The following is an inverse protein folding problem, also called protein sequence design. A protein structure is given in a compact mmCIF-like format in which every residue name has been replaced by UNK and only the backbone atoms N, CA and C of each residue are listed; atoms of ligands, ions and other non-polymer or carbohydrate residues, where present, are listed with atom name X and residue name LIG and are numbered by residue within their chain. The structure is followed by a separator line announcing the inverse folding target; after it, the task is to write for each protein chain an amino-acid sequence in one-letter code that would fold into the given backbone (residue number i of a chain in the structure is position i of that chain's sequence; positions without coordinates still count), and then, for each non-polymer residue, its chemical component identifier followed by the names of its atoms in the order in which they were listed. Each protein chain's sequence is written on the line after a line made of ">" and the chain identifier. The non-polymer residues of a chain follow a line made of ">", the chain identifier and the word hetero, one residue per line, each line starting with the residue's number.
data_IF_531172230565
#
_entry.id   IF_531172230565
#
_cell.length_a   1.000
_cell.length_b   1.000
_cell.length_c   1.000
_cell.angle_alpha   90.00
_cell.angle_beta   90.00
_cell.angle_gamma   90.00
#
_symmetry.space_group_name_H-M   'P 1'
#
loop_
_entity.id
_entity.type
_entity.pdbx_description
1 polymer ?
#
# COMPACT_ATOMS: atom_id res chain seq x y z
N UNK A 1 -60.27 5.79 -58.47
CA UNK A 1 -60.22 5.45 -57.22
C UNK A 1 -59.14 4.88 -56.29
N UNK A 2 -58.42 5.35 -56.21
CA UNK A 2 -57.50 5.40 -55.50
C UNK A 2 -56.41 5.79 -53.69
N UNK A 3 -57.25 7.00 -53.42
CA UNK A 3 -56.90 7.99 -52.68
C UNK A 3 -57.48 6.97 -51.25
N UNK A 4 -57.74 6.36 -51.00
CA UNK A 4 -57.84 5.20 -49.96
C UNK A 4 -56.83 4.45 -48.93
N UNK A 5 -55.77 4.05 -50.36
CA UNK A 5 -54.80 2.88 -49.84
C UNK A 5 -53.47 3.57 -48.91
N UNK A 6 -53.10 5.07 -49.87
CA UNK A 6 -52.13 5.93 -49.27
C UNK A 6 -52.07 6.08 -47.91
N UNK A 7 -53.46 6.30 -47.08
CA UNK A 7 -53.97 6.68 -45.41
C UNK A 7 -53.90 5.59 -44.86
N UNK A 8 -53.94 4.32 -45.23
CA UNK A 8 -53.74 3.25 -44.67
C UNK A 8 -52.39 2.50 -44.41
N UNK A 9 -51.35 2.87 -45.66
CA UNK A 9 -50.35 2.65 -45.27
C UNK A 9 -49.23 3.58 -44.48
N UNK A 10 -49.45 4.90 -44.50
CA UNK A 10 -49.08 5.78 -43.69
C UNK A 10 -49.53 5.50 -41.93
N UNK A 11 -50.84 5.35 -41.98
CA UNK A 11 -50.94 4.73 -40.11
C UNK A 11 -50.52 3.54 -39.99
N UNK A 12 -50.08 2.40 -40.91
CA UNK A 12 -50.15 1.25 -40.76
C UNK A 12 -47.89 1.67 -39.99
N UNK A 13 -47.52 2.71 -41.29
CA UNK A 13 -45.91 2.48 -40.63
C UNK A 13 -46.01 3.42 -39.84
N UNK A 14 -46.64 4.33 -39.12
CA UNK A 14 -47.12 5.36 -38.01
C UNK A 14 -47.20 4.05 -36.28
N UNK A 15 -48.62 3.09 -36.61
CA UNK A 15 -48.37 2.00 -35.85
C UNK A 15 -47.33 1.15 -35.58
N UNK A 16 -46.15 1.10 -36.86
CA UNK A 16 -45.41 -0.02 -36.60
C UNK A 16 -44.30 0.75 -35.72
N UNK A 17 -44.03 1.88 -36.15
CA UNK A 17 -42.90 2.89 -34.92
C UNK A 17 -43.50 3.23 -34.10
N UNK A 18 -44.64 3.30 -33.29
CA UNK A 18 -45.37 3.09 -32.11
C UNK A 18 -45.44 2.07 -31.46
N UNK A 19 -45.79 0.78 -32.05
CA UNK A 19 -45.01 -0.54 -31.79
C UNK A 19 -43.55 -0.49 -31.16
N UNK A 20 -43.07 -0.08 -31.79
CA UNK A 20 -41.55 -0.50 -31.56
C UNK A 20 -40.96 0.87 -30.19
N UNK A 21 -41.65 2.45 -30.41
CA UNK A 21 -41.21 2.81 -29.38
C UNK A 21 -42.02 2.37 -27.82
N UNK A 22 -43.01 1.87 -27.56
CA UNK A 22 -43.53 1.07 -26.78
C UNK A 22 -42.53 -0.18 -26.27
N UNK A 23 -41.93 -1.41 -27.48
CA UNK A 23 -41.38 -2.09 -27.16
C UNK A 23 -39.81 -1.67 -26.65
N UNK A 24 -39.28 -0.85 -26.76
CA UNK A 24 -38.15 -0.39 -26.56
C UNK A 24 -38.39 0.63 -25.02
N UNK A 25 -39.47 1.22 -25.00
CA UNK A 25 -39.59 1.73 -23.08
C UNK A 25 -39.87 0.65 -22.48
N UNK A 26 -40.84 -0.51 -23.07
CA UNK A 26 -41.03 -1.62 -21.85
C UNK A 26 -39.82 -2.28 -21.68
N UNK A 27 -38.83 -2.64 -22.59
CA UNK A 27 -37.46 -3.27 -22.53
C UNK A 27 -36.73 -2.39 -21.53
N UNK A 28 -36.59 -0.95 -21.97
CA UNK A 28 -35.78 0.01 -21.03
C UNK A 28 -36.54 0.00 -19.39
N UNK A 29 -37.95 -0.08 -19.19
CA UNK A 29 -38.45 -0.52 -17.89
C UNK A 29 -37.78 -1.66 -17.20
N UNK A 30 -38.04 -2.43 -18.05
CA UNK A 30 -37.70 -4.27 -17.60
C UNK A 30 -36.36 -4.23 -16.91
N UNK A 31 -35.31 -3.32 -17.70
CA UNK A 31 -33.76 -3.43 -17.51
C UNK A 31 -33.85 -2.39 -16.39
N UNK A 32 -34.56 -1.43 -16.09
CA UNK A 32 -34.60 -0.60 -14.95
C UNK A 32 -34.91 -1.83 -13.44
N UNK A 33 -35.90 -2.27 -13.50
CA UNK A 33 -36.71 -3.34 -12.89
C UNK A 33 -35.45 -4.55 -12.27
N UNK A 34 -34.92 -5.03 -13.38
CA UNK A 34 -33.36 -5.97 -13.01
C UNK A 34 -32.44 -5.35 -12.39
N UNK A 35 -32.16 -4.15 -12.75
CA UNK A 35 -31.42 -3.23 -12.33
C UNK A 35 -31.57 -2.90 -11.03
N UNK A 36 -32.58 -2.78 -10.31
CA UNK A 36 -33.09 -2.10 -9.00
C UNK A 36 -33.29 -3.55 -8.40
N UNK A 37 -33.47 -4.73 -8.77
CA UNK A 37 -33.77 -5.67 -8.02
C UNK A 37 -31.91 -6.50 -7.66
N UNK A 38 -31.06 -6.12 -8.68
CA UNK A 38 -29.79 -6.72 -8.69
C UNK A 38 -29.29 -5.60 -7.77
N UNK A 39 -29.73 -4.20 -7.44
CA UNK A 39 -28.86 -3.73 -6.09
C UNK A 39 -29.38 -4.16 -5.15
N UNK A 40 -30.54 -4.43 -4.74
CA UNK A 40 -31.18 -4.30 -3.70
C UNK A 40 -30.64 -6.00 -3.42
N UNK A 41 -30.05 -7.11 -3.99
CA UNK A 41 -29.48 -8.16 -3.73
C UNK A 41 -28.01 -8.43 -3.04
N UNK A 42 -27.70 -7.66 -3.91
CA UNK A 42 -26.12 -6.97 -4.00
C UNK A 42 -26.02 -6.29 -2.08
N UNK A 43 -26.59 -5.72 -2.02
CA UNK A 43 -26.68 -4.65 -0.20
C UNK A 43 -26.96 -5.60 0.35
N UNK A 44 -28.08 -6.23 0.17
CA UNK A 44 -28.61 -7.63 1.23
C UNK A 44 -27.67 -8.86 1.67
N UNK A 45 -26.66 -8.87 0.11
CA UNK A 45 -25.54 -10.16 0.58
C UNK A 45 -24.54 -9.61 1.04
N UNK A 46 -24.35 -7.98 0.91
CA UNK A 46 -22.81 -7.69 1.29
C UNK A 46 -23.32 -6.23 2.00
N UNK A 47 -23.10 -6.56 3.26
CA UNK A 47 -23.82 -5.89 4.30
C UNK A 47 -22.46 -4.68 4.21
N UNK A 48 -22.67 -3.27 4.28
CA UNK A 48 -21.67 -1.86 4.59
C UNK A 48 -19.80 -2.63 4.74
N UNK A 49 -20.00 -3.44 5.51
CA UNK A 49 -18.56 -3.69 6.59
C UNK A 49 -17.86 -5.05 5.72
N UNK A 50 -18.43 -5.42 4.81
CA UNK A 50 -17.68 -6.53 3.96
C UNK A 50 -18.62 -6.24 1.86
N UNK A 51 -19.16 -5.49 2.09
CA UNK A 51 -19.14 -4.45 0.50
C UNK A 51 -17.80 -4.25 -0.41
N UNK A 52 -17.47 -5.49 -1.27
CA UNK A 52 -16.19 -5.85 -2.16
C UNK A 52 -15.58 -4.08 -2.24
N UNK A 53 -16.54 -3.23 -3.00
CA UNK A 53 -16.14 -1.87 -3.39
C UNK A 53 -15.76 -0.72 -2.10
N UNK A 54 -16.52 -1.08 -0.81
CA UNK A 54 -16.31 -0.62 -0.19
C UNK A 54 -14.52 -0.97 0.95
N UNK A 55 -14.14 -1.88 0.35
CA UNK A 55 -13.38 -3.12 1.07
C UNK A 55 -11.88 -2.76 0.14
N UNK A 56 -12.54 -2.66 -1.04
CA UNK A 56 -10.95 -2.00 -2.13
C UNK A 56 -10.93 -0.69 -1.54
N UNK A 57 -11.54 0.33 -1.58
CA UNK A 57 -11.48 1.47 -0.84
C UNK A 57 -10.60 1.90 0.15
N UNK A 58 -11.00 0.97 1.19
CA UNK A 58 -10.47 0.63 2.97
C UNK A 58 -8.52 0.32 2.46
N UNK A 59 -8.71 -0.47 1.66
CA UNK A 59 -7.72 -1.49 1.53
C UNK A 59 -6.39 -0.44 0.95
N UNK A 60 -6.96 0.40 -0.37
CA UNK A 60 -6.02 1.01 -0.76
C UNK A 60 -5.64 2.36 0.10
N UNK A 61 -6.77 2.89 1.03
CA UNK A 61 -6.17 3.77 1.76
C UNK A 61 -5.10 3.14 3.10
N UNK A 62 -5.02 2.19 3.49
CA UNK A 62 -4.42 1.43 4.40
C UNK A 62 -3.50 1.57 3.34
N UNK A 63 -2.72 1.25 2.47
CA UNK A 63 -1.44 0.70 1.58
C UNK A 63 -1.09 2.18 1.36
N UNK A 64 -1.86 3.32 0.99
CA UNK A 64 -0.80 4.53 1.46
C UNK A 64 -0.71 5.47 2.60
N UNK A 65 -1.24 4.88 3.35
CA UNK A 65 -0.78 4.79 5.06
C UNK A 65 0.17 4.35 5.25
N UNK A 66 -0.04 2.95 4.85
CA UNK A 66 1.49 1.87 5.85
C UNK A 66 2.51 2.71 4.58
N UNK A 67 2.27 3.07 3.37
CA UNK A 67 3.37 3.90 2.89
C UNK A 67 4.23 5.03 3.22
N UNK A 68 3.42 5.73 3.91
CA UNK A 68 3.44 7.24 4.35
C UNK A 68 4.05 6.87 5.74
N UNK A 69 3.72 5.99 6.91
CA UNK A 69 4.42 5.41 7.81
C UNK A 69 5.44 4.79 7.64
N UNK A 70 5.61 4.05 6.69
CA UNK A 70 7.11 3.19 6.51
C UNK A 70 8.39 4.18 6.36
N UNK A 71 7.70 5.57 5.25
CA UNK A 71 9.13 6.26 5.09
C UNK A 71 9.05 7.33 6.38
N UNK A 72 8.15 7.52 7.05
CA UNK A 72 8.07 7.77 8.32
C UNK A 72 9.46 7.66 9.38
N UNK A 73 9.35 6.12 9.61
CA UNK A 73 10.05 5.07 10.05
C UNK A 73 11.47 5.03 9.30
N UNK A 74 11.88 5.24 8.21
CA UNK A 74 13.31 5.35 7.72
C UNK A 74 13.44 6.68 7.95
N UNK A 75 13.23 7.72 7.94
CA UNK A 75 13.28 9.09 7.83
C UNK A 75 13.97 9.08 10.07
N UNK A 76 13.19 8.25 10.72
CA UNK A 76 13.50 8.16 12.09
C UNK A 76 14.59 7.95 12.28
N UNK A 77 14.62 6.35 11.86
CA UNK A 77 15.63 5.43 12.01
C UNK A 77 17.03 6.08 11.37
N UNK A 78 17.22 7.11 10.66
CA UNK A 78 18.03 7.85 9.69
C UNK A 78 18.31 9.00 11.04
N UNK A 79 17.45 9.20 11.30
CA UNK A 79 18.04 10.54 12.23
C UNK A 79 18.70 10.18 13.74
N UNK A 80 18.19 8.76 14.05
CA UNK A 80 18.86 7.74 15.11
C UNK A 80 20.03 7.86 14.83
N UNK A 81 20.24 7.20 13.78
CA UNK A 81 21.87 6.91 13.24
C UNK A 81 22.38 8.23 13.57
N UNK A 82 22.11 9.16 12.40
CA UNK A 82 22.97 10.39 12.90
C UNK A 82 23.08 10.77 14.41
N UNK A 83 22.13 10.80 15.45
CA UNK A 83 22.37 10.81 17.03
C UNK A 83 23.72 10.25 17.48
N UNK A 84 23.56 8.81 16.76
CA UNK A 84 24.63 8.20 17.16
C UNK A 84 25.65 8.58 16.83
N UNK A 85 26.24 8.54 15.77
CA UNK A 85 27.17 8.53 15.17
C UNK A 85 27.83 10.37 15.42
N UNK A 86 27.13 10.82 16.01
CA UNK A 86 27.60 12.32 16.88
C UNK A 86 27.74 12.38 18.36
N UNK A 87 27.10 11.50 18.66
CA UNK A 87 27.19 11.03 20.25
C UNK A 87 28.54 10.15 20.00
N UNK A 88 29.13 9.09 19.34
CA UNK A 88 30.10 8.23 19.18
C UNK A 88 31.55 8.99 18.69
N UNK A 89 30.98 10.26 18.46
CA UNK A 89 32.14 11.03 17.49
C UNK A 89 33.02 11.97 18.80
N UNK A 90 31.86 12.46 19.04
CA UNK A 90 32.01 13.29 20.54
C UNK A 90 32.51 12.65 21.80
N UNK A 91 32.28 11.06 22.16
CA UNK A 91 32.76 10.77 22.94
C UNK A 91 33.95 9.88 22.93
N UNK A 92 34.61 9.51 21.90
CA UNK A 92 36.20 9.06 21.37
C UNK A 92 36.73 10.60 21.23
N UNK A 93 36.53 11.57 21.02
CA UNK A 93 36.98 12.95 20.77
C UNK A 93 37.66 13.40 22.11
N UNK A 94 36.34 13.67 23.22
CA UNK A 94 36.67 13.79 24.66
C UNK A 94 37.67 12.84 25.03
N UNK A 95 37.59 11.36 24.66
CA UNK A 95 38.45 10.40 25.48
C UNK A 95 39.86 10.29 25.00
N UNK A 96 39.96 11.08 23.53
CA UNK A 96 41.62 11.19 22.78
C UNK A 96 42.07 12.74 23.81
N UNK A 97 41.32 13.80 23.82
CA UNK A 97 41.82 14.34 24.50
C UNK A 97 42.12 14.26 26.18
N UNK A 98 41.27 14.35 27.11
CA UNK A 98 41.62 12.94 28.32
C UNK A 98 43.11 12.44 28.42
N UNK A 99 43.05 11.40 27.35
CA UNK A 99 44.40 10.47 27.37
C UNK A 99 45.42 11.25 27.15
N UNK A 100 45.51 12.48 26.05
CA UNK A 100 46.88 13.51 25.55
C UNK A 100 47.11 14.48 27.18
N UNK A 101 45.85 14.60 28.02
CA UNK A 101 45.91 15.14 29.15
C UNK A 101 46.81 14.68 30.16
N UNK A 102 46.19 13.36 30.39
CA UNK A 102 46.71 12.46 31.15
C UNK A 102 48.29 11.79 30.66
N UNK A 103 49.06 11.83 29.66
CA UNK A 103 50.30 11.40 29.36
C UNK A 103 50.96 12.71 29.10
N UNK A 104 50.12 13.93 29.74
CA UNK A 104 51.10 15.19 29.49
C UNK A 104 50.95 15.31 31.08
N UNK A 105 50.67 14.92 32.54
CA UNK A 105 50.30 15.27 33.60
C UNK A 105 51.11 14.12 34.37
N UNK A 106 51.73 13.01 33.39
CA UNK A 106 52.50 11.84 34.13
C UNK A 106 51.18 10.79 35.43
N UNK A 107 50.00 11.09 35.12
CA UNK A 107 49.39 10.00 35.93
C UNK A 107 49.09 8.90 35.07
N UNK A 108 48.53 7.45 36.01
CA UNK A 108 48.40 6.30 35.49
C UNK A 108 47.78 6.24 34.22
N UNK A 109 47.94 5.80 32.86
CA UNK A 109 46.79 5.54 31.82
C UNK A 109 45.71 4.79 32.30
N UNK A 110 44.66 5.47 32.17
CA UNK A 110 43.60 4.48 32.67
C UNK A 110 43.43 3.38 31.17
N UNK A 111 43.46 2.16 31.56
CA UNK A 111 43.80 1.23 30.49
C UNK A 111 42.17 1.10 29.97
N UNK A 112 42.57 0.37 28.68
CA UNK A 112 41.00 0.65 27.46
C UNK A 112 39.50 0.07 28.30
N UNK A 113 40.29 -0.74 28.97
CA UNK A 113 39.13 -1.54 29.68
C UNK A 113 38.25 -1.36 30.95
N UNK A 114 39.09 0.13 31.20
CA UNK A 114 38.56 0.79 32.61
C UNK A 114 37.50 2.08 32.21
N UNK A 115 37.15 2.12 30.36
CA UNK A 115 35.99 2.82 30.34
C UNK A 115 34.64 2.01 30.04
N UNK A 116 33.95 1.91 31.48
CA UNK A 116 32.63 1.85 31.34
C UNK A 116 31.77 2.43 30.38
N UNK A 117 32.11 3.92 30.62
CA UNK A 117 31.00 4.24 29.43
C UNK A 117 31.16 4.63 27.91
N UNK A 118 32.35 3.77 27.79
CA UNK A 118 32.72 3.74 26.21
C UNK A 118 31.93 2.61 25.89
N UNK A 119 32.42 1.26 26.76
CA UNK A 119 31.75 0.09 26.74
C UNK A 119 30.04 0.04 26.85
N UNK A 120 29.66 0.44 27.52
CA UNK A 120 28.21 0.31 27.59
C UNK A 120 27.32 1.28 26.77
N UNK A 121 28.23 2.32 26.27
CA UNK A 121 27.40 3.04 24.98
C UNK A 121 27.58 2.11 23.72
N UNK A 122 28.99 1.05 22.87
CA UNK A 122 28.89 0.64 22.23
C UNK A 122 27.88 -0.77 22.41
N UNK A 123 27.44 -1.48 24.14
CA UNK A 123 26.69 -2.48 23.85
C UNK A 123 24.95 -2.06 23.57
N UNK A 124 24.69 -0.82 23.81
CA UNK A 124 23.54 -0.04 23.75
C UNK A 124 23.28 0.14 22.13
N UNK A 125 24.23 0.60 21.57
CA UNK A 125 24.21 0.40 20.17
C UNK A 125 23.76 -0.65 19.51
N UNK A 126 24.62 -2.22 19.75
CA UNK A 126 24.59 -3.14 19.08
C UNK A 126 23.36 -4.09 19.53
N UNK A 127 22.87 -3.41 20.84
CA UNK A 127 21.67 -3.96 21.20
C UNK A 127 20.13 -3.35 19.72
N UNK A 128 20.61 -2.17 20.11
CA UNK A 128 19.51 -1.59 19.12
C UNK A 128 19.44 -2.15 17.69
N UNK A 129 20.78 -2.38 17.06
CA UNK A 129 21.08 -2.59 16.20
C UNK A 129 20.56 -4.21 15.79
N UNK A 130 20.88 -4.91 16.47
CA UNK A 130 20.10 -5.98 16.53
C UNK A 130 18.36 -6.31 16.66
N UNK A 131 17.87 -5.46 17.61
CA UNK A 131 16.41 -4.99 17.74
C UNK A 131 15.84 -4.43 16.28
N UNK A 132 16.75 -3.55 15.63
CA UNK A 132 16.01 -3.24 14.08
C UNK A 132 16.07 -3.88 13.01
N UNK A 133 17.47 -5.02 13.29
CA UNK A 133 17.58 -5.66 11.89
C UNK A 133 16.37 -7.39 12.53
N UNK A 134 16.04 -7.25 13.71
CA UNK A 134 15.28 -8.51 13.63
C UNK A 134 13.86 -8.06 13.47
N UNK A 135 13.23 -6.41 14.00
CA UNK A 135 11.97 -6.11 13.17
C UNK A 135 11.70 -5.70 11.93
N UNK A 136 13.04 -5.53 11.24
CA UNK A 136 12.53 -5.79 9.81
C UNK A 136 12.89 -6.70 9.37
N UNK A 137 13.77 -7.81 9.56
CA UNK A 137 13.54 -9.24 9.34
C UNK A 137 12.35 -9.77 9.47
N UNK A 138 11.41 -9.62 10.16
CA UNK A 138 10.18 -10.41 10.56
C UNK A 138 8.85 -9.45 9.98
N UNK A 139 9.13 -8.23 9.77
CA UNK A 139 8.07 -7.60 8.65
C UNK A 139 8.20 -7.99 6.94
N UNK A 140 9.51 -7.99 6.78
CA UNK A 140 9.86 -8.60 5.32
C UNK A 140 9.16 -10.25 5.42
N UNK A 141 9.48 -10.88 6.76
CA UNK A 141 9.04 -12.25 6.42
C UNK A 141 7.38 -12.61 6.82
N UNK A 142 6.69 -11.75 7.35
CA UNK A 142 5.93 -11.72 7.48
C UNK A 142 4.60 -11.31 5.88
N UNK A 143 5.37 -10.02 5.42
CA UNK A 143 4.31 -9.24 4.60
C UNK A 143 4.48 -9.50 3.47
N UNK A 144 6.20 -10.34 2.96
CA UNK A 144 5.93 -10.65 1.84
C UNK A 144 5.23 -11.70 1.07
N UNK A 145 4.57 -12.71 1.88
CA UNK A 145 4.28 -13.75 1.44
C UNK A 145 2.23 -13.38 1.46
N UNK A 146 2.10 -12.71 2.09
CA UNK A 146 0.63 -12.23 2.09
C UNK A 146 0.81 -10.71 1.18
N UNK A 147 1.64 -10.11 0.80
CA UNK A 147 1.90 -9.08 -0.63
C UNK A 147 1.67 -9.87 -1.74
N UNK A 148 2.88 -10.98 -1.87
CA UNK A 148 2.53 -12.06 -2.88
C UNK A 148 1.56 -12.60 -3.67
N UNK A 149 0.64 -13.17 -2.00
CA UNK A 149 0.02 -14.18 -2.53
C UNK A 149 -1.74 -12.98 -2.85
N UNK A 150 -2.01 -12.49 -2.10
CA UNK A 150 -2.88 -11.02 -2.33
C UNK A 150 -2.98 -10.58 -3.30
N UNK A 151 -1.93 -10.36 -4.28
CA UNK A 151 -1.65 -9.42 -5.12
C UNK A 151 -1.92 -10.55 -6.75
N UNK A 152 -1.53 -11.88 -6.10
CA UNK A 152 -1.38 -12.88 -7.30
C UNK A 152 -3.03 -13.20 -7.34
N UNK A 153 -3.75 -13.36 -6.24
CA UNK A 153 -4.94 -13.83 -5.95
C UNK A 153 -5.84 -12.69 -6.72
N UNK A 154 -5.71 -11.76 -6.51
CA UNK A 154 -6.82 -10.71 -6.80
C UNK A 154 -6.79 -10.10 -8.12
N UNK A 155 -5.23 -10.65 -8.92
CA UNK A 155 -4.94 -10.09 -10.59
C UNK A 155 -5.40 -11.28 -11.33
N UNK A 156 -5.41 -12.49 -9.97
CA UNK A 156 -5.95 -14.30 -10.77
C UNK A 156 -7.34 -14.06 -11.09
N UNK A 157 -7.92 -13.37 -10.06
CA UNK A 157 -9.70 -12.78 -10.25
C UNK A 157 -9.87 -12.03 -10.95
N UNK A 158 -9.09 -10.54 -11.24
CA UNK A 158 -9.77 -9.66 -12.16
C UNK A 158 -9.30 -10.32 -13.79
N UNK A 159 -8.37 -11.38 -14.00
CA UNK A 159 -8.09 -11.42 -15.44
C UNK A 159 -9.37 -12.47 -15.89
N UNK A 160 -9.66 -13.50 -15.00
CA UNK A 160 -10.74 -14.40 -15.40
C UNK A 160 -11.78 -13.85 -15.36
N UNK A 161 -12.04 -12.14 -14.81
CA UNK A 161 -13.69 -11.24 -14.98
C UNK A 161 -13.16 -10.38 -16.35
N UNK A 162 -12.31 -10.30 -16.94
CA UNK A 162 -11.83 -9.94 -18.62
C UNK A 162 -11.47 -8.07 -18.10
N UNK A 163 -11.61 -7.68 -16.63
CA UNK A 163 -11.33 -5.51 -16.59
C UNK A 163 -10.11 -5.41 -16.22
N UNK A 164 -8.82 -6.24 -16.08
CA UNK A 164 -7.76 -5.84 -16.44
C UNK A 164 -6.69 -6.31 -17.34
N UNK A 165 -6.78 -4.98 -18.61
CA UNK A 165 -6.07 -4.31 -19.02
C UNK A 165 -4.92 -3.63 -18.28
N UNK A 166 -3.81 -3.74 -18.35
CA UNK A 166 -2.37 -2.42 -18.36
C UNK A 166 -1.97 -1.85 -17.17
N UNK A 167 -1.77 -2.72 -15.84
CA UNK A 167 -0.82 -2.27 -14.98
C UNK A 167 -0.03 -2.84 -14.25
N UNK A 168 0.47 -3.83 -14.86
CA UNK A 168 1.21 -5.06 -14.70
C UNK A 168 2.74 -5.05 -14.60
N UNK A 169 3.42 -3.97 -14.88
CA UNK A 169 4.82 -3.46 -14.70
C UNK A 169 5.33 -2.28 -13.68
N UNK A 170 4.24 -1.71 -13.45
CA UNK A 170 5.47 -0.59 -12.55
C UNK A 170 5.70 -0.71 -10.97
N UNK A 171 4.59 -1.76 -10.39
CA UNK A 171 4.82 -1.45 -9.16
C UNK A 171 5.71 -3.00 -8.37
N UNK A 172 6.23 -3.62 -8.89
CA UNK A 172 6.94 -4.75 -8.86
C UNK A 172 8.80 -4.45 -8.93
N UNK A 173 8.85 -4.07 -10.23
CA UNK A 173 9.91 -3.13 -10.39
C UNK A 173 10.19 -2.75 -9.18
N UNK A 174 9.72 -1.14 -9.14
CA UNK A 174 9.93 -0.66 -8.23
C UNK A 174 10.17 -0.94 -6.30
N UNK A 175 9.59 -1.42 -6.46
CA UNK A 175 9.51 -2.58 -4.83
C UNK A 175 11.18 -3.40 -5.09
N UNK A 176 11.59 -3.99 -6.01
CA UNK A 176 12.49 -4.73 -6.12
C UNK A 176 13.84 -4.18 -6.22
N UNK A 177 13.86 -2.82 -6.83
CA UNK A 177 14.44 -1.74 -7.16
C UNK A 177 14.95 -1.21 -5.76
N UNK A 178 13.90 -0.94 -4.64
CA UNK A 178 14.44 -0.46 -3.81
C UNK A 178 14.99 -1.27 -2.95
N UNK A 179 14.49 -2.41 -2.92
CA UNK A 179 15.57 -3.52 -2.19
C UNK A 179 16.25 -4.03 -2.40
N UNK A 180 17.00 -3.85 -3.29
CA UNK A 180 18.24 -4.01 -4.03
C UNK A 180 19.34 -3.54 -3.52
N UNK A 181 19.21 -2.31 -2.71
CA UNK A 181 19.97 -1.01 -2.75
C UNK A 181 20.71 -0.85 -1.27
N UNK A 182 20.33 -1.67 -0.45
CA UNK A 182 20.48 -1.75 0.99
C UNK A 182 21.15 -2.87 1.54
#
# INVERSE_FOLDING_TARGET
>A
MGHNNRNNEEKSHHQAADNLVNLFTKANHDLLVVQYRLEKEFQQIYPDNANPMKLVSRIKKIQEELSSLTEQCRELLSAKQDLIDKARTILVGNRNLLHRMQASTGTSLTSDSDDLALTNFNQIIDEWTDQVRSRIGMFVALLYPIMADTIGNVLSLGKKAGYIKQYTNISLVQFVGALKLS
#
